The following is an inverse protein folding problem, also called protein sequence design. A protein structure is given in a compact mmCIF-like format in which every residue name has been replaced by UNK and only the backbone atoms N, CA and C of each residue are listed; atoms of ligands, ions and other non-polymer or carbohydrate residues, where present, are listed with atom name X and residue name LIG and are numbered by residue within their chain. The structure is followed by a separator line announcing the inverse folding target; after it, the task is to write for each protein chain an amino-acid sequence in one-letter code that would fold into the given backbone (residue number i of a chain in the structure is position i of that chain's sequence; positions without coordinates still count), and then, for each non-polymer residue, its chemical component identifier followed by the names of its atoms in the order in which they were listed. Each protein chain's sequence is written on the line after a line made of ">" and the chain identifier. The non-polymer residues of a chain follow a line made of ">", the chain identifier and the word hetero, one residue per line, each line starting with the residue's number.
data_IF_237544085907
#
_entry.id   IF_237544085907
#
_cell.length_a   1.000
_cell.length_b   1.000
_cell.length_c   1.000
_cell.angle_alpha   90.00
_cell.angle_beta   90.00
_cell.angle_gamma   90.00
#
_symmetry.space_group_name_H-M   'P 1'
#
loop_
_entity.id
_entity.type
_entity.pdbx_description
1 polymer ?
#
# COMPACT_ATOMS: atom_id res chain seq x y z
N UNK A 1 11.27 46.40 -38.02
CA UNK A 1 9.68 46.44 -37.58
C UNK A 1 9.43 44.87 -37.17
N UNK A 2 9.68 44.74 -35.81
CA UNK A 2 8.75 43.57 -34.87
C UNK A 2 9.75 43.67 -33.72
N UNK A 3 9.02 44.33 -32.89
CA UNK A 3 8.81 44.64 -31.74
C UNK A 3 8.78 43.54 -30.66
N UNK A 4 9.59 43.14 -29.99
CA UNK A 4 9.48 41.39 -29.29
C UNK A 4 8.88 42.14 -27.77
N UNK A 5 7.54 40.98 -27.72
CA UNK A 5 6.51 41.16 -26.21
C UNK A 5 7.14 40.75 -25.28
N UNK A 6 6.89 41.32 -24.42
CA UNK A 6 7.37 40.76 -22.67
C UNK A 6 6.69 39.83 -22.81
N UNK A 7 7.56 38.96 -21.68
CA UNK A 7 6.49 37.34 -20.76
C UNK A 7 5.98 37.83 -19.39
N UNK A 8 4.40 37.81 -19.57
CA UNK A 8 4.06 38.03 -18.32
C UNK A 8 4.45 37.16 -17.29
N UNK A 9 5.26 37.36 -16.22
CA UNK A 9 5.23 35.94 -14.85
C UNK A 9 3.74 35.70 -14.58
N UNK A 10 2.59 36.04 -14.79
CA UNK A 10 1.52 35.71 -14.14
C UNK A 10 1.04 34.70 -14.53
N UNK A 11 1.36 33.71 -15.56
CA UNK A 11 0.11 32.94 -15.81
C UNK A 11 0.34 31.48 -15.22
N UNK A 12 -0.11 30.88 -14.18
CA UNK A 12 -0.59 29.79 -13.28
C UNK A 12 -0.62 28.45 -14.54
N UNK A 13 0.72 27.76 -14.29
CA UNK A 13 0.81 26.56 -14.55
C UNK A 13 -0.53 25.91 -14.19
N UNK A 14 -1.44 25.21 -15.18
CA UNK A 14 -2.33 24.69 -15.06
C UNK A 14 -1.93 23.33 -14.94
N UNK A 15 -1.32 22.82 -13.95
CA UNK A 15 -0.97 21.15 -13.29
C UNK A 15 -2.56 20.50 -13.35
N UNK A 16 -3.26 19.74 -14.36
CA UNK A 16 -4.48 19.03 -13.93
C UNK A 16 -4.29 18.61 -12.97
N UNK A 17 -4.70 18.97 -11.64
CA UNK A 17 -5.05 18.09 -10.47
C UNK A 17 -5.66 17.32 -11.11
N UNK A 18 -4.98 15.88 -10.57
CA UNK A 18 -5.70 14.47 -10.87
C UNK A 18 -6.67 14.35 -9.67
N UNK A 19 -7.90 15.05 -9.91
CA UNK A 19 -8.99 14.79 -9.01
C UNK A 19 -9.69 13.44 -9.20
N UNK A 20 -9.29 12.13 -8.79
CA UNK A 20 -9.37 11.01 -8.31
C UNK A 20 -10.81 11.30 -7.63
N UNK A 21 -11.99 10.53 -8.19
CA UNK A 21 -13.41 10.47 -7.18
C UNK A 21 -12.62 9.70 -6.13
N UNK A 22 -13.11 10.10 -5.12
CA UNK A 22 -12.84 8.72 -3.72
C UNK A 22 -13.26 7.94 -4.61
N UNK A 23 -12.59 6.98 -4.44
CA UNK A 23 -13.01 5.12 -4.66
C UNK A 23 -13.90 4.75 -3.54
N UNK A 24 -14.55 4.28 -3.28
CA UNK A 24 -15.82 4.28 -2.18
C UNK A 24 -14.74 2.81 -2.16
N UNK A 25 -14.21 2.61 -1.02
CA UNK A 25 -13.59 1.06 -0.48
C UNK A 25 -11.81 1.05 0.01
N UNK A 26 -11.48 -0.37 0.29
CA UNK A 26 -10.38 -0.10 0.53
C UNK A 26 -8.92 0.48 -0.60
N UNK A 27 -8.37 1.50 0.15
CA UNK A 27 -6.81 1.77 -0.33
C UNK A 27 -6.00 0.80 -0.94
N UNK A 28 -5.43 0.93 -2.58
CA UNK A 28 -4.69 -0.28 -2.43
C UNK A 28 -3.59 0.32 -2.28
N UNK A 29 -2.89 -0.87 -1.53
CA UNK A 29 -1.10 -0.73 -1.13
C UNK A 29 0.03 -1.73 -1.96
N UNK A 30 1.28 -0.78 -2.52
CA UNK A 30 2.00 -1.76 -3.21
C UNK A 30 2.79 -1.46 -2.16
N UNK A 31 3.96 -2.55 -2.22
CA UNK A 31 5.10 -2.79 -1.22
C UNK A 31 6.36 -1.97 -1.77
N UNK A 32 6.28 -1.07 -0.91
CA UNK A 32 7.66 0.36 -1.95
C UNK A 32 8.50 -0.81 -0.79
N UNK A 33 9.30 -1.23 -0.88
CA UNK A 33 10.13 -2.23 0.11
C UNK A 33 10.92 -1.00 0.99
N UNK A 34 12.39 -1.52 2.36
CA UNK A 34 13.08 -0.60 2.64
C UNK A 34 12.17 1.10 3.62
N UNK A 35 11.22 0.37 3.91
CA UNK A 35 10.54 1.43 4.74
C UNK A 35 11.74 1.37 6.41
N UNK A 36 11.75 2.68 6.96
CA UNK A 36 12.15 2.31 8.10
C UNK A 36 11.86 2.13 9.00
N UNK A 37 12.29 0.98 9.56
CA UNK A 37 11.94 0.58 10.92
C UNK A 37 10.57 -0.27 10.98
N UNK A 38 10.69 -1.38 9.91
CA UNK A 38 9.52 -2.00 9.30
C UNK A 38 8.94 -3.08 10.47
N UNK A 39 7.79 -2.93 10.80
CA UNK A 39 7.06 -3.50 12.11
C UNK A 39 5.88 -5.07 11.65
N UNK A 40 5.88 -6.02 12.32
CA UNK A 40 4.33 -6.75 11.70
C UNK A 40 3.10 -6.01 11.55
N UNK A 41 1.95 -6.74 11.16
CA UNK A 41 0.84 -5.63 11.25
C UNK A 41 -0.23 -7.06 10.66
N UNK A 42 -0.88 -7.16 11.61
CA UNK A 42 -2.03 -8.51 11.22
C UNK A 42 -2.82 -8.20 10.73
N UNK A 43 -3.46 -8.43 9.95
CA UNK A 43 -4.49 -8.71 8.53
C UNK A 43 -5.87 -8.80 9.09
N UNK A 44 -6.99 -8.13 8.80
CA UNK A 44 -7.91 -8.49 9.14
C UNK A 44 -9.31 -9.48 8.12
N UNK A 45 -8.62 -9.33 6.83
CA UNK A 45 -9.55 -10.29 5.99
C UNK A 45 -8.13 -10.63 4.97
N UNK A 46 -8.21 -11.75 4.00
CA UNK A 46 -7.69 -12.24 3.21
C UNK A 46 -8.83 -13.28 2.37
N UNK A 47 -8.39 -13.52 1.32
CA UNK A 47 -9.93 -13.87 0.08
C UNK A 47 -8.32 -14.34 -1.12
N UNK A 48 -9.06 -15.61 -1.42
CA UNK A 48 -8.21 -16.34 -2.78
C UNK A 48 -9.06 -15.50 -3.78
N UNK A 49 -7.76 -15.11 -4.88
CA UNK A 49 -8.18 -14.75 -6.10
C UNK A 49 -7.03 -15.06 -7.14
N UNK A 50 -7.16 -15.37 -8.71
CA UNK A 50 -6.96 -16.63 -9.35
C UNK A 50 -5.02 -16.44 -9.36
N UNK A 51 -4.95 -15.82 -8.93
CA UNK A 51 -3.13 -16.09 -8.82
C UNK A 51 -1.97 -15.59 -7.81
N UNK A 52 -3.40 -15.43 -6.85
CA UNK A 52 -2.84 -15.28 -5.11
C UNK A 52 -4.48 -15.05 -4.26
N UNK A 53 -3.63 -14.08 -3.34
CA UNK A 53 -4.65 -13.42 -2.22
C UNK A 53 -4.70 -11.99 -2.36
N UNK A 54 -5.98 -11.47 -2.28
CA UNK A 54 -5.81 -10.33 -1.92
C UNK A 54 -6.17 -9.92 -0.22
N UNK A 55 -5.68 -9.24 0.42
CA UNK A 55 -5.39 -8.80 1.58
C UNK A 55 -5.71 -7.61 1.79
N UNK A 56 -6.50 -8.01 2.93
CA UNK A 56 -6.75 -6.61 3.66
C UNK A 56 -6.75 -6.13 5.26
N UNK A 57 -6.76 -4.82 5.15
CA UNK A 57 -5.97 -4.41 7.11
C UNK A 57 -5.97 -3.29 7.07
N UNK A 58 -6.25 -3.00 8.44
CA UNK A 58 -6.56 -1.56 9.38
C UNK A 58 -4.79 -0.98 9.35
N UNK A 59 -4.90 0.30 8.73
CA UNK A 59 -3.46 1.26 9.03
C UNK A 59 -3.63 2.56 8.94
N UNK A 60 -2.48 3.10 9.15
CA UNK A 60 -2.71 4.57 9.52
C UNK A 60 -1.94 5.63 7.59
N UNK A 61 -2.54 6.49 7.98
CA UNK A 61 -1.85 7.26 6.19
C UNK A 61 -0.45 7.23 6.17
N UNK A 62 0.39 6.86 4.50
CA UNK A 62 0.97 7.59 4.09
C UNK A 62 1.78 8.86 4.26
N UNK A 63 3.20 9.16 4.51
CA UNK A 63 4.12 7.82 4.47
C UNK A 63 4.19 7.11 5.58
N UNK A 64 3.81 7.81 6.97
CA UNK A 64 4.17 7.04 8.22
C UNK A 64 3.89 5.68 8.12
N UNK A 65 2.82 4.93 7.41
CA UNK A 65 2.62 3.90 7.16
C UNK A 65 2.26 3.29 5.83
N UNK A 66 3.31 3.24 5.70
CA UNK A 66 3.78 2.46 3.87
C UNK A 66 3.86 0.86 4.14
N UNK A 67 2.97 0.30 3.10
CA UNK A 67 3.37 -1.15 3.10
C UNK A 67 4.61 -1.24 2.48
N UNK A 68 5.61 -1.80 3.29
CA UNK A 68 6.95 -2.67 3.19
C UNK A 68 7.18 -3.52 2.27
N UNK A 69 6.56 -4.47 3.26
CA UNK A 69 6.93 -6.35 2.36
C UNK A 69 5.95 -7.01 2.52
N UNK A 70 5.37 -8.21 1.77
CA UNK A 70 4.56 -9.33 2.05
C UNK A 70 5.10 -10.30 2.05
N UNK A 71 5.67 -10.99 3.50
CA UNK A 71 6.20 -12.42 3.57
C UNK A 71 5.50 -13.70 3.27
N UNK A 72 5.63 -14.50 2.34
CA UNK A 72 4.90 -15.66 2.28
C UNK A 72 5.31 -16.96 2.75
N UNK A 73 5.19 -17.73 3.34
CA UNK A 73 5.72 -18.85 3.76
C UNK A 73 5.12 -19.69 3.73
N UNK A 74 5.21 -20.95 3.16
CA UNK A 74 4.52 -22.20 3.18
C UNK A 74 5.33 -23.05 3.66
N UNK A 75 4.00 -24.18 4.15
CA UNK A 75 4.27 -25.19 4.89
C UNK A 75 3.18 -26.28 4.42
N UNK A 76 3.71 -27.90 5.03
CA UNK A 76 2.68 -28.85 4.65
C UNK A 76 1.19 -28.65 4.90
N UNK A 77 0.71 -27.72 5.70
CA UNK A 77 -0.58 -27.36 6.31
C UNK A 77 -1.12 -25.98 6.19
N UNK A 78 0.23 -25.23 6.21
CA UNK A 78 -0.38 -23.84 6.15
C UNK A 78 0.54 -23.09 5.06
N UNK A 79 -0.41 -21.94 4.93
CA UNK A 79 0.68 -20.43 4.20
C UNK A 79 0.26 -19.65 4.75
N UNK A 80 1.50 -19.22 5.55
CA UNK A 80 1.53 -17.52 6.54
C UNK A 80 1.85 -16.92 5.57
N UNK A 81 0.79 -15.71 5.91
CA UNK A 81 1.24 -14.00 4.83
C UNK A 81 1.29 -13.15 6.24
N UNK A 82 3.01 -12.62 6.33
CA UNK A 82 3.12 -11.48 7.30
C UNK A 82 3.03 -10.14 6.26
N UNK A 83 2.24 -9.06 6.89
CA UNK A 83 2.34 -8.01 6.07
C UNK A 83 3.27 -7.27 7.17
N UNK A 84 4.01 -6.41 6.56
CA UNK A 84 5.44 -5.34 7.34
C UNK A 84 4.57 -4.20 7.11
N UNK A 85 5.09 -2.80 7.70
CA UNK A 85 4.90 -1.75 7.37
C UNK A 85 5.65 -0.50 8.01
N UNK A 86 6.10 0.06 7.74
CA UNK A 86 6.99 0.89 7.89
C UNK A 86 6.71 2.78 7.48
N UNK A 87 7.90 3.65 7.72
CA UNK A 87 7.36 5.43 7.44
C UNK A 87 8.26 5.08 6.37
N UNK A 88 8.13 5.99 5.14
CA UNK A 88 9.08 6.33 3.90
C UNK A 88 9.79 7.46 4.43
N UNK A 89 9.47 8.17 5.38
CA UNK A 89 10.04 9.58 5.50
C UNK A 89 10.35 9.90 6.88
N UNK A 90 11.11 10.08 7.84
CA UNK A 90 11.29 10.17 8.92
C UNK A 90 10.82 11.33 9.76
N UNK A 91 10.97 12.36 8.67
CA UNK A 91 10.19 13.82 9.31
C UNK A 91 8.84 13.98 8.91
N UNK A 92 7.97 13.03 8.31
CA UNK A 92 6.84 13.40 8.16
C UNK A 92 5.54 12.81 9.57
N UNK A 93 4.74 14.48 9.17
CA UNK A 93 3.61 14.38 10.40
C UNK A 93 2.60 14.06 9.47
N UNK A 94 1.93 12.64 10.18
CA UNK A 94 0.59 12.15 9.59
C UNK A 94 -0.18 12.34 10.81
N UNK A 95 -1.32 12.64 10.23
CA UNK A 95 -3.03 12.39 11.08
C UNK A 95 -2.83 11.12 11.35
N UNK A 96 -3.45 11.12 12.99
CA UNK A 96 -4.25 9.46 13.45
C UNK A 96 -4.90 9.21 13.23
N UNK A 97 -5.43 8.57 11.49
CA UNK A 97 -6.02 7.80 11.14
C UNK A 97 -6.03 6.66 10.57
N UNK A 98 -7.26 5.62 10.93
CA UNK A 98 -6.97 4.13 10.54
C UNK A 98 -7.76 4.10 9.08
N UNK A 99 -6.91 3.83 8.11
CA UNK A 99 -7.47 3.67 6.40
C UNK A 99 -7.85 2.17 6.25
N UNK A 100 -8.72 2.01 5.27
CA UNK A 100 -8.79 0.26 5.07
C UNK A 100 -7.55 0.19 3.66
N UNK A 101 -6.90 -0.51 3.88
CA UNK A 101 -5.65 -0.90 2.86
C UNK A 101 -5.92 -2.22 2.33
N UNK A 102 -5.86 -2.83 1.25
CA UNK A 102 -5.41 -3.81 0.55
C UNK A 102 -4.35 -3.79 0.17
N UNK A 103 -4.16 -5.16 -0.32
CA UNK A 103 -2.07 -5.42 -1.12
C UNK A 103 -2.73 -6.96 -2.13
N UNK A 104 -2.62 -7.27 -3.43
CA UNK A 104 -2.85 -8.45 -3.64
C UNK A 104 -1.23 -8.75 -4.20
N UNK A 105 -1.31 -10.50 -3.68
CA UNK A 105 0.26 -11.28 -3.21
C UNK A 105 -0.17 -12.10 -4.44
N UNK A 106 0.99 -12.37 -5.09
CA UNK A 106 1.09 -13.53 -6.18
C UNK A 106 1.85 -14.58 -5.52
N UNK A 107 1.16 -15.61 -5.17
CA UNK A 107 1.48 -17.07 -4.66
C UNK A 107 2.88 -17.66 -5.41
N UNK A 108 3.66 -17.80 -4.96
CA UNK A 108 4.55 -19.14 -5.74
C UNK A 108 4.05 -20.56 -5.86
N UNK A 109 3.41 -20.96 -4.53
CA UNK A 109 2.26 -22.47 -4.75
C UNK A 109 0.68 -21.71 -4.35
N UNK A 110 0.32 -23.31 -5.38
CA UNK A 110 -1.48 -22.97 -4.76
C UNK A 110 -1.50 -23.57 -3.13
N UNK A 111 -2.16 -22.47 -2.85
CA UNK A 111 -3.00 -22.75 -1.25
C UNK A 111 -3.13 -24.04 -1.48
N UNK A 112 -4.27 -24.30 -2.35
CA UNK A 112 -4.50 -25.94 -1.77
C UNK A 112 -5.67 -26.49 -0.57
N UNK A 113 -5.47 -27.31 0.17
CA UNK A 113 -5.91 -27.55 2.06
C UNK A 113 -5.21 -26.56 2.85
N UNK A 114 -4.55 -26.22 2.41
CA UNK A 114 -3.43 -25.51 3.77
C UNK A 114 -4.53 -24.05 3.81
N UNK A 115 -4.06 -23.90 5.83
CA UNK A 115 -4.47 -22.87 6.34
C UNK A 115 -4.11 -21.36 6.17
N UNK A 116 -4.59 -20.59 5.53
CA UNK A 116 -3.67 -19.36 5.39
C UNK A 116 -4.10 -18.38 6.47
N UNK A 117 -2.94 -18.31 7.24
CA UNK A 117 -2.24 -17.89 8.81
C UNK A 117 -1.80 -16.15 8.66
N UNK A 118 -2.11 -15.58 10.07
CA UNK A 118 -1.54 -14.36 10.05
C UNK A 118 -0.48 -14.67 10.70
N UNK A 119 0.89 -14.30 9.97
CA UNK A 119 2.21 -13.97 10.61
C UNK A 119 2.16 -13.27 11.86
N UNK A 120 1.47 -12.22 11.52
CA UNK A 120 1.26 -10.82 13.09
C UNK A 120 0.65 -11.62 14.36
N UNK A 121 -0.19 -12.58 14.02
CA UNK A 121 -0.56 -13.42 15.05
C UNK A 121 -0.21 -14.63 16.09
#
# INVERSE_FOLDING_TARGET
>A
MTTGQPVNPEQPVSTPASSGVPTTGPSMAVAVGNTINPRKIPWTEVKPVADGLEIFWWSGVEPCNSLDRVDVTYSATKVTVTLWEGTTDKDAICIEIAIEKKTIVKLSEPVGDRKIVDGAK
#
